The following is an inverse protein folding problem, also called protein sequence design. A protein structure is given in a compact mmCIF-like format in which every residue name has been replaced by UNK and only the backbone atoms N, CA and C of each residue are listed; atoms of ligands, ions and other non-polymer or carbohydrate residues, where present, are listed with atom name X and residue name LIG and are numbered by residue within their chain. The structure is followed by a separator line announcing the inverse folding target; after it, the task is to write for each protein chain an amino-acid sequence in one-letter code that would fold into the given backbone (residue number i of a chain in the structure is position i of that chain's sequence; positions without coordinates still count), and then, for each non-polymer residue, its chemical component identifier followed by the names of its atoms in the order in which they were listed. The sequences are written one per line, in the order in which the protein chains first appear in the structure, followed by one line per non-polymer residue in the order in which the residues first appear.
data_IF_307824761823
#
_entry.id   IF_307824761823
#
_cell.length_a   1.000
_cell.length_b   1.000
_cell.length_c   1.000
_cell.angle_alpha   90.00
_cell.angle_beta   90.00
_cell.angle_gamma   90.00
#
_symmetry.space_group_name_H-M   'P 1'
#
loop_
_entity.id
_entity.type
_entity.pdbx_description
1 polymer ?
#
# COMPACT_ATOMS: atom_id res chain seq x y z
N UNK A 1 3.01 -16.68 9.56
CA UNK A 1 2.91 -15.60 8.00
C UNK A 1 2.11 -16.76 7.16
N UNK A 2 1.38 -16.97 6.84
CA UNK A 2 0.71 -17.23 5.69
C UNK A 2 1.56 -17.03 4.70
N UNK A 3 2.58 -17.96 4.14
CA UNK A 3 2.81 -17.62 2.40
C UNK A 3 1.97 -17.70 1.82
N UNK A 4 1.13 -16.83 1.06
CA UNK A 4 0.17 -17.33 -0.09
C UNK A 4 1.01 -17.92 -1.31
N UNK A 5 0.67 -19.19 -1.67
CA UNK A 5 1.24 -20.15 -2.98
C UNK A 5 0.55 -19.38 -4.55
N UNK A 6 1.09 -19.00 -5.30
CA UNK A 6 0.41 -19.13 -6.87
C UNK A 6 0.36 -20.06 -6.91
N UNK A 7 -0.90 -20.31 -7.71
CA UNK A 7 -1.63 -21.72 -7.49
C UNK A 7 -1.03 -21.82 -9.13
N UNK A 8 -1.06 -23.23 -9.42
CA UNK A 8 0.04 -23.52 -10.69
C UNK A 8 -1.06 -23.89 -11.98
N UNK A 9 -2.41 -23.05 -11.54
CA UNK A 9 -3.48 -22.48 -12.64
C UNK A 9 -3.46 -21.17 -13.06
N UNK A 10 -3.01 -20.62 -11.73
CA UNK A 10 -2.86 -19.11 -11.81
C UNK A 10 -1.55 -18.35 -12.27
N UNK A 11 -0.50 -19.35 -12.23
CA UNK A 11 0.80 -19.43 -12.98
C UNK A 11 0.40 -19.55 -14.67
N UNK A 12 -0.40 -20.40 -15.35
CA UNK A 12 -0.10 -20.93 -16.62
C UNK A 12 -1.31 -19.65 -17.11
N UNK A 13 -2.31 -19.58 -16.54
CA UNK A 13 -2.93 -17.84 -17.30
C UNK A 13 -1.71 -16.90 -17.34
N UNK A 14 -1.09 -16.60 -16.41
CA UNK A 14 -0.40 -15.02 -16.01
C UNK A 14 0.53 -15.46 -17.17
N UNK A 15 1.16 -16.44 -18.01
CA UNK A 15 1.94 -16.84 -18.60
C UNK A 15 1.84 -16.35 -20.03
N UNK A 16 0.22 -16.63 -20.22
CA UNK A 16 -0.79 -16.58 -21.22
C UNK A 16 -0.73 -15.06 -21.54
N UNK A 17 -1.05 -14.41 -21.01
CA UNK A 17 -1.56 -13.18 -20.89
C UNK A 17 -0.04 -12.03 -21.07
N UNK A 18 1.01 -12.45 -20.48
CA UNK A 18 2.35 -12.08 -20.63
C UNK A 18 2.39 -12.42 -22.34
N UNK A 19 2.68 -13.49 -23.04
CA UNK A 19 3.30 -13.68 -24.10
C UNK A 19 2.51 -12.91 -25.17
N UNK A 20 1.39 -11.90 -24.33
CA UNK A 20 0.50 -11.19 -25.53
C UNK A 20 0.70 -9.91 -25.21
N UNK A 21 0.97 -9.58 -23.81
CA UNK A 21 1.84 -8.29 -23.33
C UNK A 21 3.60 -8.24 -23.57
N UNK A 22 3.94 -7.14 -24.72
CA UNK A 22 5.59 -6.81 -24.63
C UNK A 22 6.03 -6.13 -23.35
N UNK A 23 5.99 -7.26 -22.20
CA UNK A 23 7.30 -7.25 -21.38
C UNK A 23 8.09 -7.94 -21.55
N UNK A 24 9.05 -6.89 -20.92
CA UNK A 24 10.57 -7.15 -20.96
C UNK A 24 10.85 -7.94 -19.51
N UNK A 25 11.08 -9.08 -19.58
CA UNK A 25 11.51 -10.05 -18.60
C UNK A 25 12.97 -9.65 -17.81
N UNK A 26 12.85 -8.90 -16.57
CA UNK A 26 13.87 -8.13 -15.77
C UNK A 26 14.49 -9.86 -14.75
N UNK A 27 13.98 -10.88 -14.57
CA UNK A 27 14.47 -11.71 -13.91
C UNK A 27 15.55 -12.04 -13.13
N UNK A 28 16.21 -12.44 -14.71
CA UNK A 28 17.78 -12.62 -14.56
C UNK A 28 18.69 -11.36 -13.72
N UNK A 29 18.02 -9.93 -14.16
CA UNK A 29 18.55 -9.01 -13.63
C UNK A 29 18.50 -8.95 -12.61
N UNK A 30 17.54 -8.71 -11.74
CA UNK A 30 16.67 -8.45 -10.41
C UNK A 30 17.72 -9.80 -9.38
N UNK A 31 18.13 -11.00 -10.00
CA UNK A 31 18.64 -12.40 -9.44
C UNK A 31 20.21 -11.87 -9.45
N UNK A 32 20.87 -11.03 -10.43
CA UNK A 32 22.22 -10.75 -10.05
C UNK A 32 22.52 -9.43 -9.65
N UNK A 33 21.48 -8.65 -9.20
CA UNK A 33 21.81 -7.15 -8.34
C UNK A 33 21.75 -7.01 -7.72
N UNK A 34 20.57 -8.04 -6.86
CA UNK A 34 20.45 -8.44 -5.32
C UNK A 34 19.82 -7.11 -4.18
N UNK A 35 19.79 -6.22 -4.68
CA UNK A 35 19.57 -4.79 -3.93
C UNK A 35 18.52 -4.91 -3.15
N UNK A 36 17.34 -6.44 -2.39
CA UNK A 36 16.83 -6.27 -1.63
C UNK A 36 17.48 -5.90 -0.45
N UNK A 37 18.09 -6.80 -0.12
CA UNK A 37 19.01 -6.61 1.58
C UNK A 37 19.57 -5.26 1.85
N UNK A 38 20.55 -4.90 0.77
CA UNK A 38 21.01 -3.64 0.80
C UNK A 38 19.92 -2.63 1.27
N UNK A 39 18.56 -2.12 0.05
CA UNK A 39 17.46 -1.72 0.69
C UNK A 39 17.35 -1.39 1.98
N UNK A 40 16.98 -2.28 2.83
CA UNK A 40 16.36 -2.91 3.88
C UNK A 40 17.25 -2.38 4.88
N UNK A 41 19.14 -2.59 4.89
CA UNK A 41 19.89 -2.82 6.07
C UNK A 41 19.95 -1.36 5.88
N UNK A 42 19.98 -0.42 4.91
CA UNK A 42 19.92 0.93 5.15
C UNK A 42 18.64 2.02 5.19
N UNK A 43 17.32 1.59 5.30
CA UNK A 43 16.43 1.38 5.80
C UNK A 43 16.06 1.35 7.14
N UNK A 44 16.79 0.33 7.44
CA UNK A 44 16.95 0.13 9.28
C UNK A 44 18.06 0.73 9.76
N UNK A 45 18.79 1.23 9.05
CA UNK A 45 20.20 2.00 9.40
C UNK A 45 19.39 3.66 10.05
N UNK A 46 18.72 4.25 8.69
CA UNK A 46 18.24 5.07 8.92
C UNK A 46 17.10 5.67 10.53
N UNK A 47 16.33 4.62 10.74
CA UNK A 47 15.12 4.24 11.94
C UNK A 47 16.27 3.97 12.66
N UNK A 48 17.81 3.56 12.80
CA UNK A 48 17.86 3.22 13.89
C UNK A 48 18.77 4.73 14.20
N UNK A 49 19.51 5.56 13.65
CA UNK A 49 19.70 6.53 13.48
C UNK A 49 18.88 7.88 14.14
N UNK A 50 17.52 8.03 13.95
CA UNK A 50 16.51 8.59 13.96
C UNK A 50 16.14 7.92 15.49
N UNK A 51 16.38 7.20 16.32
CA UNK A 51 16.18 6.90 17.61
C UNK A 51 17.34 7.68 18.12
N UNK A 52 18.54 7.28 17.90
CA UNK A 52 20.23 7.66 18.62
C UNK A 52 19.97 9.27 18.66
N UNK A 53 19.22 9.98 17.71
CA UNK A 53 18.79 11.42 17.29
C UNK A 53 17.76 11.93 18.16
N UNK A 54 16.99 11.64 18.62
CA UNK A 54 15.78 11.91 19.14
C UNK A 54 14.64 12.38 18.17
N UNK A 55 14.50 12.31 16.76
CA UNK A 55 14.09 12.52 16.09
C UNK A 55 14.51 13.11 14.50
N UNK A 56 15.61 13.17 14.46
CA UNK A 56 16.44 13.15 13.31
C UNK A 56 15.88 14.40 12.41
N UNK A 57 16.29 15.48 13.07
CA UNK A 57 16.77 17.01 12.33
C UNK A 57 17.64 17.88 12.26
N UNK A 58 18.07 18.51 10.99
CA UNK A 58 18.99 19.19 10.62
C UNK A 58 19.83 19.05 9.71
N UNK A 59 20.64 19.61 9.13
CA UNK A 59 21.56 19.17 8.20
C UNK A 59 23.34 18.15 8.56
N UNK A 60 23.06 18.22 9.84
CA UNK A 60 23.94 17.51 10.07
C UNK A 60 23.38 15.90 10.02
N UNK A 61 22.23 15.78 10.38
CA UNK A 61 21.89 13.83 10.43
C UNK A 61 21.49 13.75 9.13
N UNK A 62 20.92 15.18 8.44
CA UNK A 62 20.92 14.32 6.48
C UNK A 62 22.46 13.97 6.08
N UNK A 63 23.46 14.55 6.41
CA UNK A 63 24.63 14.17 6.20
C UNK A 63 25.39 13.01 6.72
N UNK A 64 24.90 12.98 8.09
CA UNK A 64 25.15 11.63 8.40
C UNK A 64 24.23 10.09 7.89
N UNK A 65 22.96 10.49 7.56
CA UNK A 65 22.53 9.70 6.87
C UNK A 65 22.80 9.32 5.25
N UNK A 66 23.26 9.92 4.72
CA UNK A 66 24.23 9.77 3.46
C UNK A 66 25.67 9.35 3.50
N UNK A 67 26.19 9.24 4.57
CA UNK A 67 27.38 8.65 4.63
C UNK A 67 27.05 7.65 5.00
N UNK A 68 25.82 6.96 6.37
CA UNK A 68 25.47 5.64 6.61
C UNK A 68 24.79 5.00 5.77
N UNK A 69 24.17 5.17 4.48
CA UNK A 69 23.29 4.73 3.67
C UNK A 69 23.26 4.98 2.66
N UNK A 70 24.63 5.15 2.09
CA UNK A 70 25.00 5.15 0.57
C UNK A 70 24.42 4.60 -0.17
N UNK A 71 24.09 3.28 -0.39
CA UNK A 71 23.33 3.15 -1.08
C UNK A 71 22.59 2.75 -1.35
N UNK A 72 21.21 3.58 -0.54
CA UNK A 72 19.56 4.39 -0.99
C UNK A 72 19.79 5.36 -1.77
N UNK A 73 20.97 6.26 -1.00
CA UNK A 73 21.34 7.27 -1.12
C UNK A 73 21.52 7.67 -2.68
N UNK A 74 22.64 6.98 -3.30
CA UNK A 74 22.85 6.86 -4.75
C UNK A 74 22.33 6.24 -5.62
N UNK A 75 21.83 5.00 -5.78
CA UNK A 75 20.56 4.33 -6.42
C UNK A 75 19.50 4.11 -6.02
N UNK A 76 18.94 5.15 -5.01
CA UNK A 76 17.46 4.98 -4.61
C UNK A 76 17.01 6.32 -3.95
N UNK A 77 17.69 7.82 -4.45
CA UNK A 77 17.50 8.85 -3.58
C UNK A 77 15.80 9.11 -3.65
N UNK A 78 15.21 8.69 -4.01
CA UNK A 78 13.59 9.00 -3.79
C UNK A 78 13.14 8.24 -2.50
N UNK A 79 13.17 7.02 -2.45
CA UNK A 79 13.11 6.11 -1.43
C UNK A 79 14.00 6.80 0.20
N UNK A 80 15.44 7.11 -0.31
CA UNK A 80 15.94 7.73 0.61
C UNK A 80 15.49 8.70 1.27
N UNK A 81 14.68 9.85 0.70
CA UNK A 81 14.40 11.43 1.21
C UNK A 81 13.14 10.78 1.60
N UNK A 82 12.03 10.21 0.99
CA UNK A 82 10.73 9.67 1.64
C UNK A 82 10.97 8.95 3.14
N UNK A 83 11.60 8.46 3.57
CA UNK A 83 12.18 7.69 4.62
C UNK A 83 12.71 8.65 5.67
N UNK A 84 13.18 9.50 4.86
CA UNK A 84 14.02 10.31 6.21
C UNK A 84 12.87 11.53 6.25
N UNK A 85 11.73 11.56 5.50
CA UNK A 85 10.40 12.26 5.93
C UNK A 85 9.45 11.72 6.84
N UNK A 86 9.78 10.29 6.86
CA UNK A 86 8.71 9.46 7.71
C UNK A 86 7.28 9.06 6.21
N UNK A 87 7.63 9.96 5.39
CA UNK A 87 6.48 9.53 4.02
C UNK A 87 6.23 7.87 3.50
N UNK A 88 7.77 7.07 4.01
CA UNK A 88 6.99 5.21 3.79
C UNK A 88 6.81 4.77 4.75
N UNK A 89 5.47 3.90 4.36
CA UNK A 89 4.96 2.87 5.54
C UNK A 89 6.30 1.43 5.38
N UNK A 90 6.68 1.62 6.36
CA UNK A 90 7.64 0.31 6.47
C UNK A 90 7.42 -1.06 6.37
N UNK A 91 6.06 -0.84 7.01
CA UNK A 91 5.58 -2.46 7.04
C UNK A 91 5.31 -2.75 5.28
N UNK A 92 4.50 -2.17 4.32
CA UNK A 92 4.27 -2.20 2.84
C UNK A 92 6.00 -2.07 2.44
N UNK A 93 6.88 -1.46 2.84
CA UNK A 93 8.12 -1.53 2.12
C UNK A 93 8.62 -2.66 2.36
N UNK A 94 8.35 -3.33 4.00
CA UNK A 94 9.41 -4.64 4.00
C UNK A 94 8.32 -5.82 3.27
N UNK A 95 7.19 -6.01 2.88
CA UNK A 95 6.36 -6.87 2.13
C UNK A 95 6.95 -6.67 0.82
N UNK A 96 7.47 -5.74 0.04
CA UNK A 96 8.09 -5.20 -1.49
C UNK A 96 9.35 -6.29 -1.57
N UNK A 97 10.13 -5.44 -0.44
CA UNK A 97 11.38 -5.81 -0.61
C UNK A 97 11.35 -7.62 -0.07
N UNK A 98 10.65 -8.23 0.73
CA UNK A 98 10.34 -9.73 1.01
C UNK A 98 10.13 -10.08 -0.90
N UNK A 99 9.15 -9.49 -1.55
CA UNK A 99 8.78 -10.01 -2.83
C UNK A 99 10.23 -10.04 -3.52
N UNK A 100 10.57 -9.00 -4.08
CA UNK A 100 12.48 -8.55 -4.34
C UNK A 100 13.26 -9.84 -3.78
N UNK A 101 13.19 -10.42 -2.92
CA UNK A 101 13.87 -10.81 -1.94
C UNK A 101 13.83 -12.56 -2.53
N UNK A 102 11.93 -12.99 -2.78
CA UNK A 102 12.05 -14.25 -3.10
C UNK A 102 12.28 -13.97 -4.69
N UNK A 103 11.79 -13.24 -5.14
CA UNK A 103 12.90 -12.99 -6.90
C UNK A 103 14.51 -13.17 -7.31
N UNK A 104 14.92 -12.90 -6.27
CA UNK A 104 16.70 -12.71 -6.08
C UNK A 104 16.98 -14.35 -5.67
N UNK A 105 16.70 -14.76 -4.90
CA UNK A 105 17.01 -15.91 -4.20
C UNK A 105 16.01 -17.36 -5.40
N UNK A 106 15.54 -16.92 -6.39
CA UNK A 106 15.02 -17.97 -7.57
C UNK A 106 13.84 -18.35 -7.07
N UNK A 107 13.49 -18.25 -5.98
CA UNK A 107 11.55 -18.60 -5.66
C UNK A 107 10.66 -18.80 -6.36
N UNK A 108 11.18 -17.44 -7.15
CA UNK A 108 9.77 -16.67 -7.83
C UNK A 108 10.19 -16.25 -8.82
N UNK A 109 9.66 -15.56 -10.20
CA UNK A 109 10.18 -14.95 -11.34
C UNK A 109 9.63 -13.57 -10.98
N UNK A 110 9.87 -12.52 -12.17
CA UNK A 110 9.52 -11.20 -12.11
C UNK A 110 7.76 -11.33 -12.07
N UNK A 111 7.53 -11.90 -13.13
CA UNK A 111 5.86 -11.97 -13.48
C UNK A 111 5.27 -12.22 -12.10
N UNK A 112 5.65 -13.43 -11.32
CA UNK A 112 4.59 -13.83 -10.23
C UNK A 112 5.00 -13.13 -9.27
N UNK A 113 5.95 -12.38 -8.89
CA UNK A 113 6.22 -11.45 -7.60
C UNK A 113 5.16 -10.36 -8.40
N UNK A 114 5.27 -9.81 -9.81
CA UNK A 114 4.26 -8.62 -10.16
C UNK A 114 2.76 -9.13 -9.29
N UNK A 115 2.53 -10.02 -9.63
CA UNK A 115 1.11 -10.51 -9.33
C UNK A 115 1.11 -10.46 -7.39
N UNK A 116 2.13 -11.09 -6.80
CA UNK A 116 1.91 -10.73 -5.65
C UNK A 116 2.45 -9.59 -4.92
N UNK A 117 2.79 -8.83 -5.85
CA UNK A 117 2.82 -6.96 -5.50
C UNK A 117 1.50 -6.31 -6.04
N UNK A 118 0.63 -7.01 -6.85
CA UNK A 118 -0.60 -6.34 -6.87
C UNK A 118 -1.29 -6.94 -5.77
N UNK A 119 -1.15 -7.99 -5.22
CA UNK A 119 -2.42 -8.51 -4.16
C UNK A 119 -2.23 -7.77 -2.98
N UNK A 120 -0.75 -7.13 -2.61
CA UNK A 120 -0.36 -6.63 -1.38
C UNK A 120 -1.28 -5.05 -1.94
N UNK A 121 -0.84 -4.25 -3.19
CA UNK A 121 -1.25 -3.04 -3.46
C UNK A 121 -3.06 -3.16 -3.20
N UNK A 122 -3.81 -4.32 -4.36
CA UNK A 122 -5.18 -4.60 -3.36
C UNK A 122 -5.80 -4.41 -2.17
N UNK A 123 -5.00 -5.31 -1.25
CA UNK A 123 -5.39 -5.26 0.00
C UNK A 123 -5.04 -3.73 0.57
N UNK A 124 -3.85 -2.92 0.09
CA UNK A 124 -4.00 -1.95 0.80
C UNK A 124 -5.35 -0.81 0.53
N UNK A 125 -5.78 -0.86 -0.85
CA UNK A 125 -6.80 -0.16 -1.36
C UNK A 125 -7.69 -0.50 -0.88
N UNK A 126 -8.70 -2.12 -0.49
CA UNK A 126 -9.58 -2.16 0.54
C UNK A 126 -9.59 -1.81 1.98
N UNK A 127 -8.76 -1.93 2.40
CA UNK A 127 -7.97 -1.53 3.78
C UNK A 127 -8.31 -0.09 4.14
N UNK A 128 -8.15 0.83 2.77
CA UNK A 128 -8.38 2.14 2.57
C UNK A 128 -9.64 2.36 2.70
N UNK A 129 -10.91 1.55 1.67
CA UNK A 129 -12.01 2.00 1.40
C UNK A 129 -12.90 1.15 2.69
N UNK A 130 -12.45 0.40 3.38
CA UNK A 130 -12.98 0.13 4.60
C UNK A 130 -12.99 1.18 5.74
N UNK A 131 -11.58 1.33 6.00
CA UNK A 131 -11.84 2.62 7.14
C UNK A 131 -12.20 3.58 6.46
N UNK A 132 -12.44 4.26 5.34
CA UNK A 132 -13.23 5.31 4.54
C UNK A 132 -14.67 4.84 5.27
N UNK A 133 -15.09 4.12 5.01
CA UNK A 133 -16.51 3.44 5.47
C UNK A 133 -17.18 3.54 6.64
N UNK A 134 -15.93 3.02 7.98
CA UNK A 134 -15.88 3.05 9.01
C UNK A 134 -16.03 4.07 9.67
N UNK A 135 -15.37 5.45 9.17
CA UNK A 135 -15.17 6.74 9.64
C UNK A 135 -16.28 7.44 9.01
N UNK A 136 -16.95 7.12 7.77
CA UNK A 136 -18.55 7.59 7.45
C UNK A 136 -19.66 6.77 8.62
N UNK A 137 -19.62 6.12 8.53
CA UNK A 137 -20.64 5.75 9.79
C UNK A 137 -20.44 6.06 10.96
N UNK A 138 -19.25 6.27 11.53
CA UNK A 138 -19.05 7.25 13.11
C UNK A 138 -19.48 8.47 12.88
N UNK A 139 -19.12 9.23 11.95
CA UNK A 139 -19.87 10.27 11.83
C UNK A 139 -21.16 10.42 11.45
N UNK A 140 -21.97 9.48 10.99
CA UNK A 140 -23.30 9.13 11.43
C UNK A 140 -23.88 8.65 12.59
N UNK A 141 -23.09 7.86 13.18
CA UNK A 141 -23.55 7.99 14.61
C UNK A 141 -22.99 8.32 15.63
N UNK A 142 -22.13 9.68 14.96
CA UNK A 142 -22.17 10.74 16.69
C UNK A 142 -22.66 11.78 16.35
N UNK A 143 -23.54 12.03 14.55
CA UNK A 143 -24.87 12.67 14.81
C UNK A 143 -25.82 12.49 14.45
N UNK A 144 -25.82 11.37 15.23
CA UNK A 144 -27.50 10.61 15.84
C UNK A 144 -27.49 10.92 17.08
N UNK A 145 -27.08 12.14 17.78
CA UNK A 145 -27.69 13.02 19.00
C UNK A 145 -29.28 13.25 18.81
N UNK A 146 -29.69 12.31 19.20
CA UNK A 146 -31.80 13.05 19.02
C UNK A 146 -32.01 14.19 17.97
N UNK A 147 -31.92 14.50 16.91
CA UNK A 147 -32.88 15.08 15.64
C UNK A 147 -33.69 14.41 15.11
N UNK A 148 -34.91 13.81 16.11
CA UNK A 148 -36.13 13.19 15.63
C UNK A 148 -36.02 14.16 14.55
N UNK A 149 -36.07 13.72 13.14
CA UNK A 149 -36.68 14.47 11.79
C UNK A 149 -37.90 13.62 11.90
N UNK A 150 -38.71 14.38 12.61
CA UNK A 150 -40.23 14.22 12.35
C UNK A 150 -40.36 13.72 11.10
N UNK A 151 -40.92 12.77 10.63
CA UNK A 151 -41.65 12.06 9.73
C UNK A 151 -42.66 12.80 9.04
N UNK A 152 -42.78 13.97 8.48
CA UNK A 152 -43.63 14.55 8.27
C UNK A 152 -44.95 13.44 7.75
N UNK A 153 -46.01 13.26 8.94
CA UNK A 153 -47.51 12.41 8.59
C UNK A 153 -48.11 13.24 7.44
N UNK A 154 -47.64 12.81 6.07
CA UNK A 154 -48.46 13.25 5.20
C UNK A 154 -49.99 13.74 5.17
N UNK A 155 -50.34 14.30 4.65
CA UNK A 155 -51.78 14.46 4.82
C UNK A 155 -52.64 13.30 4.59
N UNK A 156 -53.73 13.11 5.37
CA UNK A 156 -54.29 11.34 4.82
C UNK A 156 -55.95 11.94 3.85
N UNK A 157 -55.22 11.65 2.42
CA UNK A 157 -56.29 12.80 1.74
C UNK A 157 -56.88 11.53 1.00
N UNK A 158 -58.25 11.04 0.71
CA UNK A 158 -59.15 10.32 0.85
C UNK A 158 -59.15 10.56 -1.00
N UNK A 159 -59.34 9.49 -2.08
CA UNK A 159 -59.43 9.57 -3.33
C UNK A 159 -60.64 10.54 -4.09
N UNK A 160 -61.68 10.24 -3.15
CA UNK A 160 -63.14 11.19 -3.16
C UNK A 160 -62.61 12.79 -2.87
N UNK A 161 -61.47 13.53 -1.72
CA UNK A 161 -61.53 14.76 -1.41
C UNK A 161 -60.42 15.11 -2.50
N UNK A 162 -59.87 14.30 -3.22
CA UNK A 162 -58.35 14.79 -4.07
C UNK A 162 -59.30 15.62 -5.21
N UNK A 163 -60.33 14.16 -5.52
CA UNK A 163 -61.18 14.78 -6.70
C UNK A 163 -61.76 16.14 -6.61
N UNK A 164 -62.37 16.31 -5.80
CA UNK A 164 -63.32 17.43 -5.08
C UNK A 164 -62.10 18.94 -5.20
N UNK A 165 -61.22 18.48 -5.59
CA UNK A 165 -59.88 19.50 -5.25
C UNK A 165 -59.93 20.00 -7.02
N UNK A 166 -60.18 19.65 -7.49
CA UNK A 166 -59.97 19.89 -9.16
C UNK A 166 -61.18 20.56 -9.91
#
# INVERSE_FOLDING_TARGET
MSSVPISTTERLQLNKLLDESNCENNTEHIRKVKHSELIRDDIRRIQTLKKEQGGGGGDDFENLCKEKCSFLYNNYMDIFNRVLKNEVDLGIMTRFLTVLKLIEDGKVDQHEGSVVVGKILKELYLDSAVKRADQLDQKHSASSGDEVISKNEGKSISYARYKSMQ
#
